data_IF_747578151071
#
_entry.id   IF_747578151071
#
_cell.length_a   1.000
_cell.length_b   1.000
_cell.length_c   1.000
_cell.angle_alpha   90.00
_cell.angle_beta   90.00
_cell.angle_gamma   90.00
#
_symmetry.space_group_name_H-M   'P 1'
#
loop_
_entity.id
_entity.type
_entity.pdbx_description
1 polymer ?
#
# COMPACT_ATOMS: atom_id res chain seq x y z
N UNK A 1 59.63 46.73 -39.83
CA UNK A 1 59.90 45.27 -39.99
C UNK A 1 59.37 44.20 -38.78
N UNK A 2 58.02 44.16 -38.80
CA UNK A 2 57.90 42.75 -38.21
C UNK A 2 58.22 41.60 -38.04
N UNK A 3 58.50 40.95 -37.05
CA UNK A 3 58.84 39.18 -37.49
C UNK A 3 57.87 38.41 -36.34
N UNK A 4 57.49 37.44 -37.38
CA UNK A 4 56.17 36.60 -37.14
C UNK A 4 56.59 35.25 -36.14
N UNK A 5 56.26 35.03 -35.10
CA UNK A 5 57.04 33.70 -35.09
C UNK A 5 56.20 32.16 -35.50
N UNK A 6 56.87 31.39 -35.79
CA UNK A 6 56.44 29.98 -36.24
C UNK A 6 55.70 29.40 -35.16
N UNK A 7 54.74 29.55 -35.00
CA UNK A 7 54.17 28.51 -34.01
C UNK A 7 53.77 26.99 -34.54
N UNK A 8 54.72 25.99 -34.29
CA UNK A 8 54.71 24.75 -34.24
C UNK A 8 53.45 23.91 -33.87
N UNK A 9 52.54 23.32 -34.32
CA UNK A 9 51.02 22.74 -34.14
C UNK A 9 51.72 21.02 -34.40
N UNK A 10 51.78 20.37 -33.29
CA UNK A 10 52.15 19.07 -33.19
C UNK A 10 50.81 18.26 -33.22
N UNK A 11 50.40 17.94 -34.16
CA UNK A 11 49.28 16.78 -34.06
C UNK A 11 49.29 15.64 -33.50
N UNK A 12 49.12 15.32 -31.94
CA UNK A 12 49.02 13.72 -31.83
C UNK A 12 47.92 13.08 -31.99
N UNK A 13 48.27 12.33 -32.97
CA UNK A 13 47.38 11.73 -34.03
C UNK A 13 47.24 10.19 -32.98
N UNK A 14 46.25 10.16 -31.83
CA UNK A 14 45.96 8.96 -30.79
C UNK A 14 45.13 8.03 -31.73
N UNK A 15 45.93 6.87 -31.92
CA UNK A 15 45.21 5.46 -32.55
C UNK A 15 44.45 5.15 -31.46
N UNK A 16 43.36 5.01 -31.77
CA UNK A 16 42.34 4.53 -30.65
C UNK A 16 41.76 2.93 -31.28
N UNK A 17 42.87 1.95 -30.39
CA UNK A 17 42.20 0.42 -30.48
C UNK A 17 40.83 0.60 -29.68
N UNK A 18 40.15 -0.14 -31.06
CA UNK A 18 39.02 -0.88 -30.34
C UNK A 18 39.13 -1.93 -29.89
N UNK A 19 38.78 -1.49 -28.27
CA UNK A 19 39.07 -3.08 -27.23
C UNK A 19 37.80 -3.49 -27.62
N UNK A 20 37.63 -4.65 -28.57
CA UNK A 20 36.73 -5.57 -28.75
C UNK A 20 36.04 -5.90 -27.42
N UNK A 21 35.58 -5.22 -25.76
CA UNK A 21 35.17 -6.64 -25.02
C UNK A 21 34.00 -7.15 -25.58
N UNK A 22 34.24 -8.28 -25.52
CA UNK A 22 33.54 -9.80 -25.93
C UNK A 22 32.83 -9.34 -24.16
N UNK A 23 31.29 -9.16 -24.35
CA UNK A 23 30.18 -9.07 -23.59
C UNK A 23 29.78 -10.69 -23.42
N UNK A 24 30.09 -11.33 -22.73
CA UNK A 24 30.19 -12.30 -22.53
C UNK A 24 28.60 -12.94 -22.24
N UNK A 25 28.03 -13.65 -22.95
CA UNK A 25 26.64 -13.60 -23.29
C UNK A 25 26.04 -14.22 -22.06
N UNK A 26 26.45 -13.81 -20.48
CA UNK A 26 25.93 -14.57 -19.85
C UNK A 26 25.36 -14.16 -18.43
N UNK A 27 24.93 -12.76 -18.87
CA UNK A 27 23.79 -11.97 -18.00
C UNK A 27 22.76 -12.31 -18.82
N UNK A 28 22.12 -12.79 -20.05
CA UNK A 28 21.08 -12.91 -20.67
C UNK A 28 20.18 -13.94 -20.33
N UNK A 29 20.80 -15.13 -19.60
CA UNK A 29 19.95 -16.20 -19.34
C UNK A 29 19.28 -16.29 -18.02
N UNK A 30 20.33 -15.61 -16.97
CA UNK A 30 19.62 -15.15 -16.15
C UNK A 30 18.21 -14.67 -15.68
N UNK A 31 18.34 -13.44 -16.58
CA UNK A 31 16.82 -12.64 -16.55
C UNK A 31 15.59 -13.08 -16.68
N UNK A 32 15.47 -14.24 -17.39
CA UNK A 32 14.41 -15.44 -18.36
C UNK A 32 13.65 -16.34 -17.46
N UNK A 33 14.08 -16.64 -16.46
CA UNK A 33 13.62 -17.52 -15.18
C UNK A 33 13.12 -17.35 -14.29
N UNK A 34 13.30 -16.12 -13.62
CA UNK A 34 12.59 -15.81 -12.35
C UNK A 34 11.06 -15.33 -13.01
N UNK A 35 10.60 -15.92 -13.25
CA UNK A 35 9.17 -15.84 -12.98
C UNK A 35 8.32 -15.46 -11.35
N UNK A 36 8.50 -14.10 -11.17
CA UNK A 36 7.75 -13.57 -10.06
C UNK A 36 6.66 -14.37 -9.84
N UNK A 37 6.05 -14.95 -8.67
CA UNK A 37 4.83 -15.71 -8.55
C UNK A 37 3.65 -14.75 -8.74
N UNK A 38 3.01 -14.67 -9.81
CA UNK A 38 1.34 -14.08 -10.19
C UNK A 38 0.81 -13.74 -9.11
N UNK A 39 0.79 -12.17 -8.50
CA UNK A 39 -0.14 -11.66 -7.36
C UNK A 39 -1.48 -12.13 -8.05
N UNK A 40 -1.85 -12.47 -6.80
CA UNK A 40 -3.16 -12.72 -6.77
C UNK A 40 -4.49 -11.84 -7.04
N UNK A 41 -3.80 -10.50 -6.17
CA UNK A 41 -4.05 -9.37 -6.35
C UNK A 41 -3.19 -8.22 -6.85
N UNK A 42 -3.10 -7.81 -8.16
CA UNK A 42 -2.34 -7.11 -8.88
C UNK A 42 -2.66 -5.44 -8.66
N UNK A 43 -1.69 -4.66 -9.32
CA UNK A 43 -2.70 -3.42 -9.45
C UNK A 43 -3.31 -3.06 -9.97
N UNK A 44 -4.11 -1.91 -9.68
CA UNK A 44 -5.15 -1.46 -10.37
C UNK A 44 -5.88 0.32 -10.02
N UNK A 45 -4.42 0.41 -10.01
CA UNK A 45 -4.22 2.16 -9.33
C UNK A 45 -5.28 2.68 -10.96
N UNK A 46 -4.73 2.69 -11.67
CA UNK A 46 -5.86 2.66 -13.32
C UNK A 46 -7.22 2.57 -13.69
N UNK A 47 -8.00 1.75 -12.60
CA UNK A 47 -9.03 1.42 -12.68
C UNK A 47 -10.05 2.20 -11.86
N UNK A 48 -11.16 2.77 -12.54
CA UNK A 48 -12.11 4.10 -11.47
C UNK A 48 -12.87 2.90 -10.86
N UNK A 49 -12.89 3.24 -9.56
CA UNK A 49 -14.13 2.64 -8.45
C UNK A 49 -14.95 3.81 -8.09
N UNK A 50 -16.22 3.37 -7.49
CA UNK A 50 -17.40 4.54 -6.94
C UNK A 50 -16.35 5.23 -5.47
N UNK A 51 -16.78 5.78 -5.06
CA UNK A 51 -16.21 6.45 -3.85
C UNK A 51 -17.34 5.71 -2.85
N UNK A 52 -16.59 5.63 -1.55
CA UNK A 52 -16.70 4.89 -0.78
C UNK A 52 -17.64 4.90 -0.30
N UNK A 53 -18.28 6.05 0.12
CA UNK A 53 -19.88 5.98 0.71
C UNK A 53 -20.74 5.36 -0.21
N UNK A 54 -20.83 5.26 -1.27
CA UNK A 54 -21.81 4.99 -2.41
C UNK A 54 -21.03 3.34 -2.29
N UNK A 55 -20.29 3.20 -2.08
CA UNK A 55 -19.95 1.80 -2.03
C UNK A 55 -20.28 0.84 -0.59
N UNK A 56 -19.86 1.62 -0.04
CA UNK A 56 -20.60 0.86 1.55
C UNK A 56 -22.41 0.86 1.32
N UNK A 57 -23.34 1.90 0.64
CA UNK A 57 -24.53 1.58 0.36
C UNK A 57 -24.44 0.67 -0.21
N UNK A 58 -23.72 -0.12 -1.72
CA UNK A 58 -24.07 -1.57 -2.43
C UNK A 58 -23.38 -2.33 -1.52
N UNK A 59 -23.13 -2.30 -0.56
CA UNK A 59 -22.14 -3.30 0.52
C UNK A 59 -23.43 -4.27 0.82
N UNK A 60 -23.40 -5.74 0.54
CA UNK A 60 -23.75 -6.93 1.47
C UNK A 60 -23.87 -6.72 3.01
N UNK A 61 -24.59 -6.26 4.11
CA UNK A 61 -24.54 -6.05 5.07
C UNK A 61 -24.00 -7.22 5.73
N UNK A 62 -24.52 -8.30 5.27
CA UNK A 62 -23.55 -9.97 5.78
C UNK A 62 -22.11 -9.68 5.72
N UNK A 63 -21.09 -8.60 4.67
CA UNK A 63 -20.40 -8.78 4.94
C UNK A 63 -19.33 -7.81 5.93
N UNK A 64 -20.51 -6.49 6.20
CA UNK A 64 -19.81 -5.63 7.06
C UNK A 64 -21.19 -4.66 6.87
N UNK A 65 -21.48 -4.31 8.23
CA UNK A 65 -22.46 -3.13 8.51
C UNK A 65 -21.48 -2.37 9.87
N UNK A 66 -22.32 -0.79 9.84
CA UNK A 66 -21.44 -0.13 10.97
C UNK A 66 -22.21 -0.72 11.96
N UNK A 67 -21.97 -0.23 13.32
CA UNK A 67 -23.12 -0.12 14.44
C UNK A 67 -23.89 0.67 14.84
N UNK A 68 -24.77 0.30 14.71
CA UNK A 68 -26.20 1.51 14.46
C UNK A 68 -25.92 2.72 15.58
N UNK A 69 -25.11 2.68 16.22
CA UNK A 69 -25.13 3.77 17.30
C UNK A 69 -23.66 4.01 17.47
N UNK A 70 -22.84 4.01 15.85
CA UNK A 70 -21.49 4.06 16.39
C UNK A 70 -21.15 5.36 17.20
N UNK A 71 -20.25 5.52 17.76
CA UNK A 71 -19.99 6.93 17.88
C UNK A 71 -18.72 7.56 17.03
N UNK A 72 -18.59 6.14 16.12
CA UNK A 72 -17.39 6.89 15.22
C UNK A 72 -17.40 5.88 13.84
N UNK A 73 -17.21 6.46 12.92
CA UNK A 73 -17.04 5.40 11.62
C UNK A 73 -16.35 5.78 10.84
N UNK A 74 -15.41 5.16 9.92
CA UNK A 74 -14.42 5.23 8.66
C UNK A 74 -14.57 4.90 7.49
N UNK A 75 -14.41 5.45 6.71
CA UNK A 75 -14.65 4.97 5.09
C UNK A 75 -13.64 5.49 4.10
N UNK A 76 -12.69 4.75 3.61
CA UNK A 76 -12.08 5.31 2.87
C UNK A 76 -11.26 4.28 1.91
N UNK A 77 -11.35 5.09 0.15
CA UNK A 77 -10.87 4.74 -0.92
C UNK A 77 -9.56 4.42 -0.55
N UNK A 78 -8.80 3.83 -0.24
CA UNK A 78 -7.25 3.96 -0.47
C UNK A 78 -6.09 2.55 -1.17
N UNK A 79 -4.68 2.89 -0.64
CA UNK A 79 -4.08 1.52 -1.30
C UNK A 79 -3.78 0.93 -0.41
N UNK A 80 -3.63 -0.79 -0.83
CA UNK A 80 -3.39 -1.26 0.56
C UNK A 80 -2.08 -1.21 0.90
N UNK A 81 -1.25 -0.68 0.49
CA UNK A 81 0.42 0.09 1.33
C UNK A 81 -0.64 1.00 2.60
N UNK A 82 -1.44 1.69 2.43
CA UNK A 82 -2.29 2.74 3.06
C UNK A 82 -2.93 1.94 4.31
N UNK A 83 -3.14 0.80 4.48
CA UNK A 83 -3.91 -0.25 5.43
C UNK A 83 -3.46 0.28 6.71
N UNK A 84 -2.35 0.15 6.97
CA UNK A 84 -1.88 -0.06 8.37
C UNK A 84 -1.57 1.62 8.62
N UNK A 85 -1.82 2.76 8.22
CA UNK A 85 -1.50 4.16 8.35
C UNK A 85 -3.05 4.66 8.64
N UNK A 86 -4.30 4.35 8.23
CA UNK A 86 -5.62 4.22 7.86
C UNK A 86 -5.99 3.61 9.11
N UNK A 87 -5.99 2.35 9.69
CA UNK A 87 -6.15 1.46 10.85
C UNK A 87 -5.55 2.49 12.36
N UNK A 88 -4.01 2.47 12.28
CA UNK A 88 -3.68 3.83 13.05
C UNK A 88 -4.74 5.24 13.35
N UNK A 89 -4.62 5.67 12.46
CA UNK A 89 -5.73 7.05 12.40
C UNK A 89 -7.13 6.50 12.45
N UNK A 90 -7.93 5.68 12.98
CA UNK A 90 -8.75 5.18 13.34
C UNK A 90 -8.70 4.86 14.88
N UNK A 91 -7.34 4.32 14.87
CA UNK A 91 -7.43 4.16 16.33
C UNK A 91 -6.99 5.29 17.28
N UNK A 92 -6.41 5.98 16.45
CA UNK A 92 -6.32 7.17 17.35
C UNK A 92 -7.59 8.51 17.54
N UNK A 93 -8.44 8.11 16.86
CA UNK A 93 -9.89 8.77 16.32
C UNK A 93 -10.19 8.42 17.74
N UNK A 94 -10.34 7.30 17.73
CA UNK A 94 -11.30 6.38 19.10
C UNK A 94 -10.63 6.56 20.17
N UNK A 95 -9.64 6.87 20.31
CA UNK A 95 -8.67 6.60 21.72
C UNK A 95 -8.44 5.35 22.02
N UNK A 96 -7.96 4.66 21.35
CA UNK A 96 -8.02 3.07 21.24
C UNK A 96 -6.84 2.92 21.52
N UNK A 97 -5.89 2.86 22.42
CA UNK A 97 -4.37 2.81 22.52
C UNK A 97 -3.82 1.94 21.75
N UNK A 98 -2.90 2.03 20.65
CA UNK A 98 -2.67 1.35 19.30
C UNK A 98 -1.65 1.09 19.00
N UNK A 99 -0.63 -0.29 19.02
CA UNK A 99 0.73 0.04 18.11
C UNK A 99 -0.05 -0.38 16.69
N UNK A 100 0.95 0.32 15.94
CA UNK A 100 1.06 0.20 14.36
C UNK A 100 1.00 -1.30 14.09
N UNK A 101 -0.05 -2.13 13.30
CA UNK A 101 0.33 -2.76 12.81
C UNK A 101 1.40 -2.94 12.05
N UNK A 102 2.34 -4.30 11.97
CA UNK A 102 3.55 -4.04 10.53
C UNK A 102 2.79 -4.12 9.56
N UNK A 103 3.14 -3.52 8.65
CA UNK A 103 2.45 -3.84 7.28
C UNK A 103 2.91 -5.12 6.41
N UNK A 104 1.45 -5.76 6.60
CA UNK A 104 1.49 -6.83 6.08
C UNK A 104 1.45 -7.07 4.77
N UNK A 105 3.18 -7.25 4.56
CA UNK A 105 3.47 -7.81 3.29
C UNK A 105 2.80 -9.02 3.28
N UNK A 106 1.06 -8.86 2.61
CA UNK A 106 0.53 -9.71 1.96
C UNK A 106 1.41 -10.52 0.48
N UNK A 107 2.20 -11.49 0.37
CA UNK A 107 3.03 -11.76 -0.51
C UNK A 107 2.29 -11.76 -2.04
N UNK A 108 0.79 -12.00 -1.67
CA UNK A 108 -0.32 -12.25 -2.72
C UNK A 108 -0.75 -10.87 -3.31
N UNK A 109 -0.68 -9.84 -2.91
CA UNK A 109 -1.45 -8.75 -3.15
C UNK A 109 -0.46 -6.98 -2.94
N UNK A 110 -0.63 -6.35 -4.18
CA UNK A 110 0.03 -5.43 -5.03
C UNK A 110 0.14 -4.56 -3.86
N UNK A 111 0.95 -3.75 -3.22
CA UNK A 111 0.96 -2.34 -2.42
C UNK A 111 0.06 -1.54 -3.09
N UNK A 112 0.02 -1.36 -4.08
CA UNK A 112 -0.68 -0.18 -4.93
C UNK A 112 -2.35 -0.82 -5.53
N UNK A 113 -2.72 -1.65 -4.85
CA UNK A 113 -4.34 -2.05 -4.95
C UNK A 113 -4.88 -1.44 -4.36
N UNK A 114 -6.17 -0.77 -4.90
CA UNK A 114 -7.16 -0.24 -4.17
C UNK A 114 -8.05 -1.04 -3.61
N UNK A 115 -8.19 -0.62 -2.76
CA UNK A 115 -9.25 -1.44 -0.89
C UNK A 115 -9.86 -0.06 -0.97
N UNK A 116 -11.42 -0.43 0.23
CA UNK A 116 -12.12 -0.06 0.75
C UNK A 116 -11.93 -0.24 2.48
N UNK A 117 -10.93 0.58 2.89
CA UNK A 117 -11.09 0.88 4.76
C UNK A 117 -12.59 0.98 4.98
N UNK A 118 -13.16 0.24 5.52
CA UNK A 118 -14.13 0.53 6.66
C UNK A 118 -14.25 0.07 8.27
N UNK A 119 -13.95 1.26 8.90
CA UNK A 119 -14.08 0.67 10.17
C UNK A 119 -15.45 1.33 11.12
N UNK A 120 -15.76 1.02 11.94
CA UNK A 120 -16.84 1.51 13.34
C UNK A 120 -16.56 1.03 15.01
N UNK A 121 -17.02 2.06 15.38
CA UNK A 121 -16.51 2.09 16.94
C UNK A 121 -18.14 2.19 17.78
N UNK A 122 -17.88 1.87 18.68
CA UNK A 122 -19.25 1.74 19.67
C UNK A 122 -18.94 1.90 20.81
N UNK A 123 -18.92 3.01 21.90
CA UNK A 123 -18.75 2.80 23.13
C UNK A 123 -19.70 3.47 24.04
N UNK A 124 -20.02 2.69 25.26
CA UNK A 124 -20.85 2.92 26.28
C UNK A 124 -20.14 3.19 27.83
N UNK A 125 -21.03 3.42 28.56
CA UNK A 125 -20.26 3.57 30.10
C UNK A 125 -19.84 2.57 30.34
N UNK A 126 -19.70 0.87 30.23
CA UNK A 126 -19.26 -0.32 30.35
C UNK A 126 -18.58 -1.00 29.34
N UNK A 127 -18.50 -0.49 28.11
CA UNK A 127 -18.05 -1.25 27.31
C UNK A 127 -17.95 -0.96 25.92
N UNK A 128 -16.44 -0.84 25.39
CA UNK A 128 -16.37 -0.52 23.61
C UNK A 128 -16.24 -1.86 22.71
N UNK A 129 -16.36 -1.56 21.45
CA UNK A 129 -16.75 -2.24 20.35
C UNK A 129 -15.97 -1.59 19.35
N UNK A 130 -14.94 -2.09 18.50
CA UNK A 130 -15.03 -1.99 17.33
C UNK A 130 -14.40 -2.80 16.38
N UNK A 131 -14.93 -2.79 14.74
CA UNK A 131 -14.27 -3.45 13.95
C UNK A 131 -14.05 -2.79 12.74
N UNK A 132 -13.16 -3.45 11.96
CA UNK A 132 -13.09 -2.72 10.73
C UNK A 132 -12.70 -4.07 9.81
N UNK A 133 -12.88 -3.63 8.40
CA UNK A 133 -12.45 -4.24 7.35
C UNK A 133 -11.93 -4.11 6.30
N UNK A 134 -11.37 -4.54 5.29
CA UNK A 134 -10.46 -4.43 4.18
C UNK A 134 -11.25 -4.88 2.54
N UNK A 135 -11.71 -4.32 1.83
CA UNK A 135 -11.89 -4.72 0.78
C UNK A 135 -11.54 -4.47 -0.24
N UNK A 136 -11.26 -5.77 -1.02
CA UNK A 136 -10.57 -5.41 -2.34
C UNK A 136 -11.81 -4.61 -3.64
N UNK A 137 -11.45 -3.51 -4.11
CA UNK A 137 -12.10 -2.31 -5.05
C UNK A 137 -12.53 -3.39 -6.02
N UNK A 138 -12.09 -4.42 -6.69
CA UNK A 138 -12.03 -4.68 -7.82
C UNK A 138 -13.41 -6.41 -7.55
N UNK A 139 -12.68 -6.53 -6.50
CA UNK A 139 -13.86 -8.28 -6.42
C UNK A 139 -15.04 -8.02 -5.58
N UNK A 140 -14.35 -7.31 -4.05
CA UNK A 140 -15.38 -6.72 -3.54
C UNK A 140 -14.95 -8.16 -2.54
N UNK A 141 -14.15 -8.73 -2.97
CA UNK A 141 -13.78 -9.74 -1.06
C UNK A 141 -12.88 -8.92 0.05
N UNK A 142 -13.34 -9.71 0.92
CA UNK A 142 -13.01 -9.28 2.24
C UNK A 142 -11.22 -10.10 1.86
N UNK A 143 -10.30 -9.02 2.24
CA UNK A 143 -8.79 -9.16 2.31
C UNK A 143 -8.35 -9.27 3.79
N UNK A 144 -8.75 -8.47 4.82
CA UNK A 144 -8.61 -8.47 5.99
C UNK A 144 -9.93 -7.82 6.49
N UNK A 145 -9.45 -7.75 7.82
CA UNK A 145 -10.76 -7.79 8.71
C UNK A 145 -10.58 -8.20 10.37
N UNK A 146 -10.87 -7.36 11.38
CA UNK A 146 -11.23 -7.49 12.93
C UNK A 146 -11.93 -6.69 13.69
N UNK A 147 -12.16 -7.57 14.58
CA UNK A 147 -12.90 -6.80 15.83
C UNK A 147 -12.63 -6.79 17.05
N UNK A 148 -12.95 -6.38 17.93
CA UNK A 148 -12.09 -6.08 19.44
C UNK A 148 -13.66 -5.48 19.69
N UNK A 149 -13.19 -5.94 21.43
CA UNK A 149 -14.84 -5.96 22.59
C UNK A 149 -13.67 -5.76 23.77
N UNK A 150 -13.99 -4.55 24.44
CA UNK A 150 -13.24 -4.60 26.01
C UNK A 150 -14.60 -4.34 26.86
N UNK A 151 -14.33 -4.83 28.20
CA UNK A 151 -15.13 -4.44 28.54
C UNK A 151 -14.63 -3.27 30.05
N UNK A 152 -15.15 -2.31 30.58
CA UNK A 152 -14.53 -1.12 31.29
C UNK A 152 -14.72 -2.10 32.98
N UNK A 153 -13.70 -2.80 33.51
CA UNK A 153 -13.53 -3.33 34.91
C UNK A 153 -13.86 -2.30 36.03
N UNK A 154 -14.92 -2.05 36.92
CA UNK A 154 -14.78 -1.36 37.51
C UNK A 154 -15.16 -1.85 38.92
N UNK A 155 -13.75 -1.80 39.37
CA UNK A 155 -13.10 -2.44 40.75
C UNK A 155 -14.16 -2.23 42.21
N UNK A 156 -14.66 -0.95 42.27
CA UNK A 156 -15.35 -0.17 43.53
C UNK A 156 -17.10 0.02 43.22
N UNK A 157 -17.65 -1.10 42.46
CA UNK A 157 -19.10 -1.09 42.46
C UNK A 157 -19.31 -2.69 42.55
#
# INVERSE_FOLDING_TARGET
MKKIPLTLVVVFNFLVLPLALSETSYQRTLASEISFPKLEYPENQSEYFIEEDEFYNELDKNIYEEYKNAAYSMREKISFNDVPETELTFKLKTKLGGVKMNPTTSLDIHPNRQVYFMASFHQNEKEEWHKFVVIDAKTKKVLLGGNHYHIYYNPYK
#
